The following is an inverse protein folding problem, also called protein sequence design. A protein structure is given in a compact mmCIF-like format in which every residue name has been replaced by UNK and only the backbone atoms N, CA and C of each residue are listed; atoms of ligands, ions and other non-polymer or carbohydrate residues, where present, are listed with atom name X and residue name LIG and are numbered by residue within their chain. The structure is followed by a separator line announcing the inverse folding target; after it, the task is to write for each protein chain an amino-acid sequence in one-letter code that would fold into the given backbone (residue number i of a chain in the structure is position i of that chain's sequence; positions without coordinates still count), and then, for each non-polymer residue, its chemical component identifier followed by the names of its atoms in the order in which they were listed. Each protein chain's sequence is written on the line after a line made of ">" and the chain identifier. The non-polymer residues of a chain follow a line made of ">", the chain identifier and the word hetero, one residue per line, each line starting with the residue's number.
data_IF_716252076293
#
_entry.id   IF_716252076293
#
_cell.length_a   1.000
_cell.length_b   1.000
_cell.length_c   1.000
_cell.angle_alpha   90.00
_cell.angle_beta   90.00
_cell.angle_gamma   90.00
#
_symmetry.space_group_name_H-M   'P 1'
#
loop_
_entity.id
_entity.type
_entity.pdbx_description
1 polymer ?
#
# COMPACT_ATOMS: atom_id res chain seq x y z
N UNK A 1 52.29 -39.38 50.87
CA UNK A 1 50.63 -39.79 51.87
C UNK A 1 50.13 -38.25 50.77
N UNK A 2 50.50 -37.66 50.23
CA UNK A 2 50.22 -36.20 49.82
C UNK A 2 49.34 -36.56 48.48
N UNK A 3 48.93 -37.38 47.38
CA UNK A 3 48.81 -37.81 46.71
C UNK A 3 47.17 -38.72 46.58
N UNK A 4 46.67 -38.99 47.49
CA UNK A 4 45.55 -39.51 47.66
C UNK A 4 44.43 -38.35 48.33
N UNK A 5 44.97 -37.45 48.90
CA UNK A 5 43.98 -35.77 48.69
C UNK A 5 43.28 -35.27 47.60
N UNK A 6 44.38 -35.34 46.75
CA UNK A 6 44.00 -34.74 45.68
C UNK A 6 43.23 -35.55 44.43
N UNK A 7 43.01 -36.91 44.53
CA UNK A 7 42.38 -38.03 43.62
C UNK A 7 40.84 -37.55 44.44
N UNK A 8 40.86 -37.98 45.88
CA UNK A 8 39.36 -37.97 46.24
C UNK A 8 38.88 -36.08 46.14
N UNK A 9 39.21 -35.09 46.37
CA UNK A 9 38.56 -34.08 45.11
C UNK A 9 38.22 -33.92 44.19
N UNK A 10 38.99 -34.66 43.41
CA UNK A 10 38.81 -34.54 41.98
C UNK A 10 37.41 -35.71 41.42
N UNK A 11 37.80 -36.66 42.23
CA UNK A 11 36.53 -38.20 42.42
C UNK A 11 35.72 -36.98 42.93
N UNK A 12 35.12 -36.42 43.91
CA UNK A 12 34.39 -35.76 44.60
C UNK A 12 33.24 -34.48 43.70
N UNK A 13 34.61 -33.79 43.24
CA UNK A 13 33.99 -32.87 42.11
C UNK A 13 33.59 -33.51 40.54
N UNK A 14 33.78 -34.33 40.23
CA UNK A 14 32.94 -35.36 39.03
C UNK A 14 31.69 -36.43 39.53
N UNK A 15 31.50 -36.13 40.65
CA UNK A 15 30.57 -36.81 41.45
C UNK A 15 28.96 -35.88 41.45
N UNK A 16 29.78 -34.56 42.22
CA UNK A 16 29.10 -33.43 41.97
C UNK A 16 28.47 -32.97 40.58
N UNK A 17 29.26 -32.64 39.93
CA UNK A 17 28.85 -32.40 38.72
C UNK A 17 27.85 -33.35 38.30
N UNK A 18 28.01 -35.00 38.09
CA UNK A 18 27.83 -35.95 37.44
C UNK A 18 25.39 -35.84 38.52
N UNK A 19 26.04 -35.57 39.59
CA UNK A 19 24.29 -35.77 40.59
C UNK A 19 23.50 -34.19 39.91
N UNK A 20 24.50 -33.33 39.56
CA UNK A 20 24.30 -31.56 38.90
C UNK A 20 23.20 -31.84 37.58
N UNK A 21 24.04 -32.88 36.66
CA UNK A 21 23.77 -33.62 35.12
C UNK A 21 22.56 -34.13 35.42
N UNK A 22 21.78 -34.97 36.31
CA UNK A 22 21.39 -35.84 36.71
C UNK A 22 20.04 -35.23 37.25
N UNK A 23 20.01 -33.85 38.23
CA UNK A 23 19.04 -33.04 38.66
C UNK A 23 17.95 -32.41 37.22
N UNK A 24 19.19 -32.32 36.17
CA UNK A 24 18.74 -31.49 35.42
C UNK A 24 17.61 -32.67 34.60
N UNK A 25 17.90 -33.90 34.27
CA UNK A 25 17.28 -35.05 33.79
C UNK A 25 15.62 -35.39 34.45
N UNK A 26 15.86 -34.93 35.32
CA UNK A 26 14.28 -35.13 36.17
C UNK A 26 13.31 -34.06 36.37
N UNK A 27 13.91 -32.96 35.95
CA UNK A 27 12.83 -31.98 35.60
C UNK A 27 11.85 -32.47 34.47
N UNK A 28 11.64 -32.97 33.58
CA UNK A 28 11.03 -33.15 32.33
C UNK A 28 9.73 -34.34 32.59
N UNK A 29 9.24 -34.40 33.91
CA UNK A 29 8.44 -35.56 34.31
C UNK A 29 7.33 -34.35 34.66
N UNK A 30 7.13 -33.16 34.78
CA UNK A 30 5.48 -32.53 34.78
C UNK A 30 4.26 -32.28 33.88
N UNK A 31 3.28 -33.40 34.19
CA UNK A 31 2.10 -32.51 34.04
C UNK A 31 1.89 -32.11 32.40
N UNK A 32 1.46 -33.16 31.28
CA UNK A 32 0.73 -32.76 30.70
C UNK A 32 -0.65 -32.61 30.23
N UNK A 33 -0.61 -31.39 31.60
CA UNK A 33 -1.42 -30.70 31.82
C UNK A 33 -1.85 -29.90 29.72
N UNK A 34 -2.28 -30.15 28.94
CA UNK A 34 -3.07 -29.39 27.93
C UNK A 34 -2.98 -27.96 28.62
N UNK A 35 -2.22 -27.52 28.65
CA UNK A 35 -2.28 -25.94 28.26
C UNK A 35 -2.94 -26.03 26.73
N UNK A 36 -3.56 -25.99 27.13
CA UNK A 36 -4.60 -25.31 25.44
C UNK A 36 -4.29 -23.62 25.80
N UNK A 37 -3.24 -23.54 25.34
CA UNK A 37 -2.79 -22.03 24.73
C UNK A 37 -3.85 -21.89 23.68
N UNK A 38 -4.74 -21.19 23.77
CA UNK A 38 -5.97 -20.89 23.43
C UNK A 38 -5.11 -20.27 22.27
N UNK A 39 -5.09 -20.65 20.79
CA UNK A 39 -4.31 -20.68 19.62
C UNK A 39 -4.81 -19.12 18.72
N UNK A 40 -4.72 -18.03 19.76
CA UNK A 40 -4.76 -16.47 19.65
C UNK A 40 -3.60 -16.36 18.68
N UNK A 41 -4.18 -16.20 17.44
CA UNK A 41 -3.19 -15.81 16.27
C UNK A 41 -3.01 -13.80 16.55
N UNK A 42 -1.72 -13.72 16.63
CA UNK A 42 -1.41 -12.57 16.89
C UNK A 42 -0.27 -12.28 15.30
N UNK A 43 -0.75 -11.14 15.28
CA UNK A 43 0.75 -10.60 13.79
C UNK A 43 1.18 -9.25 14.77
N UNK A 44 2.00 -8.63 13.51
CA UNK A 44 2.32 -7.45 13.59
C UNK A 44 1.95 -6.70 12.39
N UNK A 45 2.04 -5.30 12.92
CA UNK A 45 1.37 -4.38 12.26
C UNK A 45 2.41 -3.72 11.51
N UNK A 46 2.20 -2.35 10.93
CA UNK A 46 3.30 -1.58 10.46
C UNK A 46 2.80 -0.36 11.22
N UNK A 47 2.91 -0.31 12.45
CA UNK A 47 3.02 0.09 13.40
C UNK A 47 3.91 -0.33 14.76
N UNK A 48 4.61 -1.47 13.82
CA UNK A 48 5.28 -2.47 14.55
C UNK A 48 4.22 -3.11 16.21
N UNK A 49 3.13 -2.94 16.40
CA UNK A 49 2.37 -3.08 17.43
C UNK A 49 1.82 -4.92 17.18
N UNK A 50 1.72 -5.71 18.25
CA UNK A 50 1.70 -6.55 18.24
C UNK A 50 -0.35 -6.83 18.47
N UNK A 51 -1.11 -7.40 17.45
CA UNK A 51 -2.58 -7.34 17.52
C UNK A 51 -3.08 -9.17 17.66
N UNK A 52 -3.82 -8.97 18.12
CA UNK A 52 -4.34 -10.19 18.41
C UNK A 52 -5.50 -10.44 17.24
N UNK A 53 -5.67 -11.45 17.01
CA UNK A 53 -7.04 -11.88 15.79
C UNK A 53 -7.76 -11.93 16.25
N UNK A 54 -8.99 -11.75 15.97
CA UNK A 54 -10.60 -12.33 16.34
C UNK A 54 -10.45 -13.85 15.95
N UNK A 55 -11.35 -14.77 17.05
CA UNK A 55 -10.97 -16.45 16.24
C UNK A 55 -11.66 -16.80 15.41
N UNK A 56 -12.60 -16.33 14.52
CA UNK A 56 -12.75 -16.22 13.24
C UNK A 56 -13.39 -14.20 13.39
N UNK A 57 -12.82 -14.08 11.81
CA UNK A 57 -12.84 -12.81 11.26
C UNK A 57 -14.43 -12.67 10.44
N UNK A 58 -15.62 -12.30 10.68
CA UNK A 58 -16.45 -12.26 10.43
C UNK A 58 -16.73 -11.01 9.10
N UNK A 59 -16.45 -10.10 9.42
CA UNK A 59 -17.12 -8.72 8.92
C UNK A 59 -15.62 -7.77 9.16
N UNK A 60 -15.40 -7.21 8.03
CA UNK A 60 -14.30 -6.19 8.14
C UNK A 60 -14.61 -4.93 7.19
N UNK A 61 -13.73 -4.05 7.85
CA UNK A 61 -13.90 -2.67 6.72
C UNK A 61 -12.25 -2.20 6.94
N UNK A 62 -12.59 -1.36 6.11
CA UNK A 62 -10.89 -0.51 6.35
C UNK A 62 -11.70 0.99 6.22
N UNK A 63 -10.94 2.14 7.20
CA UNK A 63 -10.84 3.39 7.15
C UNK A 63 -10.29 4.54 6.67
N UNK A 64 -9.69 3.79 5.75
CA UNK A 64 -8.82 4.16 4.49
C UNK A 64 -8.77 3.67 2.92
N UNK A 65 -8.82 4.55 2.02
CA UNK A 65 -9.01 3.87 0.97
C UNK A 65 -7.98 2.74 0.96
N UNK A 66 -6.41 2.92 0.88
CA UNK A 66 -5.67 1.61 0.95
C UNK A 66 -5.76 0.51 1.69
N UNK A 67 -6.25 0.56 2.42
CA UNK A 67 -6.47 -0.72 3.06
C UNK A 67 -8.09 -1.12 2.70
N UNK A 68 -8.67 -0.77 1.98
CA UNK A 68 -9.92 -1.01 1.68
C UNK A 68 -9.78 -1.08 -0.34
N UNK A 69 -9.17 -1.10 -0.61
CA UNK A 69 -8.49 -1.54 -1.64
C UNK A 69 -7.63 -2.93 -1.82
N UNK A 70 -6.93 -2.81 -0.94
CA UNK A 70 -6.60 -4.78 -0.74
C UNK A 70 -7.21 -5.27 -0.53
N UNK A 71 -8.38 -5.20 0.50
CA UNK A 71 -9.62 -5.85 0.41
C UNK A 71 -9.86 -6.42 -0.91
N UNK A 72 -10.10 -5.81 -1.52
CA UNK A 72 -10.82 -6.36 -3.16
C UNK A 72 -9.37 -7.32 -3.77
N UNK A 73 -8.40 -6.38 -4.02
CA UNK A 73 -7.42 -7.07 -4.49
C UNK A 73 -7.11 -8.78 -3.70
N UNK A 74 -6.86 -9.12 -2.53
CA UNK A 74 -7.15 -9.89 -1.72
C UNK A 74 -8.29 -10.79 -1.50
N UNK A 75 -9.24 -10.50 -2.29
CA UNK A 75 -10.67 -11.64 -2.39
C UNK A 75 -11.23 -11.41 -1.43
N UNK A 76 -11.44 -10.45 -0.67
CA UNK A 76 -12.06 -10.39 0.64
C UNK A 76 -13.91 -9.59 0.64
N UNK A 77 -14.25 -9.73 -0.59
CA UNK A 77 -15.47 -8.63 -0.71
C UNK A 77 -16.20 -9.18 -0.39
N UNK A 78 -16.53 -10.66 0.00
CA UNK A 78 -17.54 -11.18 0.58
C UNK A 78 -17.55 -10.99 2.43
N UNK A 79 -16.34 -10.24 3.02
CA UNK A 79 -16.13 -10.45 4.62
C UNK A 79 -16.21 -8.92 4.44
N UNK A 80 -16.50 -7.55 3.80
CA UNK A 80 -16.50 -6.09 3.74
C UNK A 80 -17.90 -6.14 3.79
N UNK A 81 -18.24 -5.02 4.97
CA UNK A 81 -19.39 -4.87 6.08
C UNK A 81 -20.29 -3.90 5.39
N UNK A 82 -19.93 -3.15 4.52
CA UNK A 82 -20.76 -2.16 3.99
C UNK A 82 -19.53 -1.24 2.80
N UNK A 83 -20.37 -0.47 2.16
CA UNK A 83 -19.99 -0.23 0.52
C UNK A 83 -19.08 0.95 1.38
N UNK A 84 -17.98 0.92 1.17
CA UNK A 84 -16.84 1.79 1.44
C UNK A 84 -16.37 2.58 0.53
N UNK A 85 -17.21 3.80 0.34
CA UNK A 85 -16.70 5.09 -1.03
C UNK A 85 -15.19 5.87 -0.71
N UNK A 86 -14.83 4.62 -1.65
CA UNK A 86 -13.46 4.86 -1.25
C UNK A 86 -12.53 5.44 -3.21
N UNK A 87 -13.68 5.84 -4.08
CA UNK A 87 -13.47 6.00 -5.19
C UNK A 87 -14.40 5.63 -6.53
N UNK A 88 -14.39 6.26 -7.83
CA UNK A 88 -15.19 5.84 -8.22
C UNK A 88 -15.45 4.03 -8.88
N UNK A 89 -14.36 3.69 -8.68
CA UNK A 89 -14.04 2.27 -8.98
C UNK A 89 -15.11 1.44 -8.28
N UNK A 90 -14.87 1.86 -6.85
CA UNK A 90 -15.95 0.67 -5.70
C UNK A 90 -16.99 1.68 -5.77
N UNK A 91 -17.78 2.41 -6.28
CA UNK A 91 -18.89 2.45 -6.65
C UNK A 91 -19.20 2.06 -7.98
N UNK A 92 -18.59 1.63 -8.81
CA UNK A 92 -19.12 1.02 -10.19
C UNK A 92 -19.03 -0.42 -9.97
N UNK A 93 -18.39 -1.07 -9.24
CA UNK A 93 -18.00 -2.22 -8.62
C UNK A 93 -19.23 -2.50 -7.36
N UNK A 94 -19.84 -1.79 -6.82
CA UNK A 94 -21.25 -1.79 -6.31
C UNK A 94 -22.53 -1.42 -7.38
N UNK A 95 -22.46 -1.18 -8.56
CA UNK A 95 -23.41 -1.67 -9.95
C UNK A 95 -24.06 -2.58 -9.90
N UNK A 96 -22.40 -3.32 -10.47
CA UNK A 96 -22.42 -5.01 -11.33
C UNK A 96 -21.94 -6.10 -10.24
N UNK A 97 -21.81 -5.78 -8.88
CA UNK A 97 -21.08 -6.66 -7.65
C UNK A 97 -22.54 -6.96 -6.79
N UNK A 98 -23.42 -7.91 -7.00
CA UNK A 98 -25.02 -7.50 -6.54
C UNK A 98 -24.53 -7.88 -4.98
N UNK A 99 -23.83 -8.61 -4.69
CA UNK A 99 -23.33 -8.80 -2.58
C UNK A 99 -22.97 -7.44 -2.57
N UNK A 100 -21.83 -6.61 -2.87
CA UNK A 100 -21.22 -5.64 -2.52
C UNK A 100 -22.14 -4.30 -2.76
N UNK A 101 -22.91 -4.54 -4.16
CA UNK A 101 -24.17 -3.05 -4.15
C UNK A 101 -25.22 -3.76 -3.10
N UNK A 102 -25.70 -4.76 -2.54
CA UNK A 102 -26.89 -5.00 -1.60
C UNK A 102 -26.19 -4.53 -0.17
N UNK A 103 -24.87 -4.19 0.25
CA UNK A 103 -24.35 -3.77 1.51
C UNK A 103 -24.75 -2.53 1.76
N UNK A 104 -25.07 -1.92 3.45
CA UNK A 104 -25.28 -0.98 3.44
C UNK A 104 -24.59 0.07 3.34
N UNK A 105 -24.56 1.67 2.46
CA UNK A 105 -23.87 2.90 2.34
C UNK A 105 -23.41 3.05 3.70
N UNK A 106 -22.37 3.27 4.55
CA UNK A 106 -22.07 3.97 5.20
C UNK A 106 -21.15 5.13 4.81
N UNK A 107 -21.59 6.06 5.07
CA UNK A 107 -20.65 7.46 4.54
C UNK A 107 -19.54 7.68 5.61
N UNK A 108 -18.50 7.26 4.90
CA UNK A 108 -17.00 7.63 5.46
C UNK A 108 -16.83 9.13 5.91
N UNK A 109 -16.93 9.34 7.07
CA UNK A 109 -16.49 10.76 7.65
C UNK A 109 -15.52 11.47 6.83
N UNK A 110 -15.37 12.31 6.67
CA UNK A 110 -14.10 13.36 5.72
C UNK A 110 -12.98 13.06 6.72
N UNK A 111 -13.24 12.43 7.79
CA UNK A 111 -12.04 12.72 9.10
C UNK A 111 -12.16 11.12 9.43
N UNK A 112 -12.65 10.38 8.49
CA UNK A 112 -11.88 8.53 8.45
C UNK A 112 -12.58 7.81 9.57
N UNK A 113 -13.77 8.27 10.33
CA UNK A 113 -13.81 7.52 11.24
C UNK A 113 -15.33 7.29 11.45
N UNK A 114 -15.53 5.55 10.77
CA UNK A 114 -16.62 5.43 11.12
C UNK A 114 -16.36 5.01 12.95
N UNK A 115 -18.24 5.16 14.01
CA UNK A 115 -17.71 5.15 14.89
C UNK A 115 -17.62 3.66 15.24
N UNK A 116 -16.91 3.17 16.20
CA UNK A 116 -16.70 2.04 16.40
C UNK A 116 -18.27 1.36 16.86
N UNK A 117 -19.33 2.01 17.75
CA UNK A 117 -20.24 1.29 17.83
C UNK A 117 -20.94 0.87 16.51
N UNK A 118 -21.19 2.30 15.67
CA UNK A 118 -21.44 1.63 14.09
C UNK A 118 -21.29 0.40 13.61
N UNK A 119 -19.54 0.80 13.82
CA UNK A 119 -19.23 -0.86 13.18
C UNK A 119 -19.30 -1.82 14.13
N UNK A 120 -19.41 -1.88 15.18
CA UNK A 120 -20.17 -3.38 15.96
C UNK A 120 -21.65 -3.78 15.43
N UNK A 121 -22.29 -2.84 14.88
CA UNK A 121 -23.62 -2.70 15.00
C UNK A 121 -24.09 -3.47 13.56
N UNK A 122 -22.73 -3.35 12.68
CA UNK A 122 -22.32 -4.13 11.33
C UNK A 122 -22.29 -5.64 11.50
N UNK A 123 -21.54 -6.06 12.83
CA UNK A 123 -20.95 -6.95 12.97
C UNK A 123 -19.23 -7.06 12.59
N UNK A 124 -18.88 -5.75 12.39
CA UNK A 124 -17.49 -5.60 12.26
C UNK A 124 -16.84 -6.16 13.41
N UNK A 125 -15.69 -6.85 13.07
CA UNK A 125 -14.86 -7.85 13.80
C UNK A 125 -13.36 -7.32 13.66
N UNK A 126 -13.20 -6.63 12.64
CA UNK A 126 -11.43 -6.45 12.55
C UNK A 126 -11.42 -5.29 11.61
N UNK A 127 -11.00 -3.97 11.63
CA UNK A 127 -11.07 -2.80 11.11
C UNK A 127 -9.16 -2.40 10.57
N UNK A 128 -9.05 -2.36 9.07
CA UNK A 128 -7.13 -1.59 8.76
C UNK A 128 -7.60 -0.22 9.13
N UNK A 129 -6.64 0.24 9.33
CA UNK A 129 -6.68 1.86 9.64
C UNK A 129 -4.90 2.07 8.79
N UNK A 130 -4.80 3.68 8.45
CA UNK A 130 -3.64 4.14 8.25
C UNK A 130 -3.03 4.06 9.08
N UNK A 131 -1.61 3.81 9.12
CA UNK A 131 -0.22 4.38 9.90
C UNK A 131 -0.27 6.15 10.20
N UNK A 132 -0.71 6.62 9.29
CA UNK A 132 -0.17 7.88 8.96
C UNK A 132 -1.19 8.49 9.90
N UNK A 133 -2.42 8.05 10.68
CA UNK A 133 -3.02 8.33 11.94
C UNK A 133 -2.83 7.78 13.41
N UNK A 134 -1.39 7.27 13.40
CA UNK A 134 -1.09 6.68 14.48
C UNK A 134 -1.77 6.25 15.35
N UNK A 135 -0.95 5.84 16.53
CA UNK A 135 -1.67 4.25 17.17
C UNK A 135 -3.00 5.05 17.85
N UNK A 136 -3.35 6.17 18.24
CA UNK A 136 -4.75 6.57 18.92
C UNK A 136 -5.75 6.48 17.81
N UNK A 137 -5.30 6.05 16.67
CA UNK A 137 -6.65 5.66 15.85
C UNK A 137 -6.96 4.48 15.35
N UNK A 138 -5.98 3.63 16.01
CA UNK A 138 -6.09 2.22 16.27
C UNK A 138 -6.49 1.40 17.93
N UNK A 139 -6.25 2.33 18.88
CA UNK A 139 -6.64 2.02 20.25
C UNK A 139 -7.94 2.47 20.25
N UNK A 140 -8.56 3.31 19.97
CA UNK A 140 -10.04 3.63 19.60
C UNK A 140 -11.12 2.33 19.61
N UNK A 141 -10.67 1.73 18.43
CA UNK A 141 -11.37 0.17 18.15
C UNK A 141 -11.19 -0.80 19.22
N UNK A 142 -9.67 -0.59 19.60
CA UNK A 142 -9.32 -2.08 20.01
C UNK A 142 -9.71 -1.47 21.70
N UNK A 143 -10.37 -0.76 21.88
CA UNK A 143 -11.20 -0.10 23.43
C UNK A 143 -12.52 -0.77 23.17
N UNK A 144 -13.05 -0.72 21.96
CA UNK A 144 -14.50 -1.46 21.74
C UNK A 144 -14.45 -2.38 21.98
N UNK A 145 -12.87 -3.08 21.36
CA UNK A 145 -13.21 -4.87 21.22
C UNK A 145 -13.02 -5.46 19.91
N UNK A 146 -12.79 -4.08 18.97
CA UNK A 146 -12.56 -4.12 17.82
C UNK A 146 -11.29 -4.65 16.93
N UNK A 147 -10.34 -5.64 16.46
CA UNK A 147 -8.72 -5.82 16.48
C UNK A 147 -8.68 -4.35 15.43
N UNK A 148 -7.74 -4.19 15.23
CA UNK A 148 -7.40 -2.99 14.91
C UNK A 148 -5.71 -3.03 14.11
N UNK A 149 -5.70 -3.04 12.42
CA UNK A 149 -4.40 -3.10 11.87
C UNK A 149 -4.40 -2.23 11.00
N UNK A 150 -2.80 -1.59 11.31
CA UNK A 150 -2.34 -0.48 11.09
C UNK A 150 -1.58 -0.60 9.40
N UNK A 151 -1.99 -0.10 8.42
CA UNK A 151 -1.33 -0.58 6.61
C UNK A 151 -0.44 0.64 6.25
N UNK A 152 0.04 0.76 5.61
CA UNK A 152 0.66 1.71 4.64
C UNK A 152 0.99 1.65 3.46
N UNK A 153 1.13 1.68 2.38
CA UNK A 153 1.36 1.69 0.75
C UNK A 153 2.01 2.63 -0.07
N UNK A 154 3.00 3.55 0.92
CA UNK A 154 3.71 4.43 0.68
C UNK A 154 4.97 4.48 -0.50
N UNK A 155 5.48 3.29 -0.35
CA UNK A 155 6.53 2.30 -0.86
C UNK A 155 5.66 0.95 -1.31
N UNK A 156 6.62 0.46 -2.60
CA UNK A 156 5.79 -0.85 -2.89
C UNK A 156 6.54 -2.19 -1.87
N UNK A 157 7.73 -1.76 -1.59
CA UNK A 157 7.66 -2.32 -0.01
C UNK A 157 6.65 -2.91 1.08
N UNK A 158 5.92 -1.51 1.25
CA UNK A 158 5.17 -1.44 2.19
C UNK A 158 3.71 -1.88 1.85
N UNK A 159 3.70 -2.03 -0.15
CA UNK A 159 2.04 -2.88 -0.68
C UNK A 159 2.73 -4.15 -0.54
N UNK A 160 3.93 -4.73 -0.51
CA UNK A 160 3.79 -6.09 -0.46
C UNK A 160 3.90 -6.37 0.96
N UNK A 161 4.61 -5.68 1.84
CA UNK A 161 4.23 -5.82 3.20
C UNK A 161 2.72 -6.35 3.66
N UNK A 162 2.07 -5.36 3.47
CA UNK A 162 0.00 -5.31 3.45
C UNK A 162 -0.40 -6.91 2.73
N UNK A 163 0.10 -6.66 1.45
CA UNK A 163 -0.51 -8.01 0.98
C UNK A 163 0.36 -9.16 1.73
N UNK A 164 1.44 -9.34 2.04
CA UNK A 164 1.89 -10.61 2.73
C UNK A 164 0.94 -10.63 4.58
N UNK A 165 0.56 -9.63 5.01
CA UNK A 165 0.61 -9.39 6.07
C UNK A 165 -1.41 -9.95 6.20
N UNK A 166 -2.20 -9.32 5.12
CA UNK A 166 -3.39 -9.24 5.00
C UNK A 166 -3.22 -10.96 4.52
N UNK A 167 -2.47 -11.60 3.82
CA UNK A 167 -2.51 -12.81 3.71
C UNK A 167 -2.43 -13.79 4.90
N UNK A 168 -1.78 -13.74 5.67
CA UNK A 168 -1.92 -14.35 6.97
C UNK A 168 -3.06 -13.91 8.07
N UNK A 169 -3.35 -12.77 7.86
CA UNK A 169 -4.47 -12.47 8.16
C UNK A 169 -6.03 -13.46 7.87
N UNK A 170 -6.12 -13.38 6.80
CA UNK A 170 -7.32 -13.99 5.45
C UNK A 170 -6.96 -15.34 5.56
N UNK A 171 -5.45 -16.14 6.23
CA UNK A 171 -5.19 -17.16 5.66
C UNK A 171 -5.22 -18.04 4.25
N UNK A 172 -4.91 -16.92 3.13
CA UNK A 172 -4.67 -16.84 1.72
C UNK A 172 -3.41 -16.20 1.78
N UNK A 173 -2.05 -16.84 2.20
CA UNK A 173 -0.87 -16.43 1.80
C UNK A 173 -0.82 -16.40 0.09
N UNK A 174 -1.22 -17.08 -0.67
CA UNK A 174 -1.56 -17.67 -2.13
C UNK A 174 -1.38 -16.70 -2.64
N UNK A 175 -2.70 -15.99 -2.30
CA UNK A 175 -3.49 -14.79 -2.96
C UNK A 175 -2.39 -13.50 -2.68
N UNK A 176 -1.95 -13.71 -1.63
CA UNK A 176 -0.66 -12.26 -1.02
C UNK A 176 0.51 -12.50 -2.26
N UNK A 177 1.11 -13.70 -2.37
CA UNK A 177 1.87 -14.15 -3.30
C UNK A 177 1.68 -13.49 -4.92
N UNK A 178 0.41 -13.84 -5.42
CA UNK A 178 -0.06 -13.84 -6.31
C UNK A 178 -0.22 -12.33 -6.55
N UNK A 179 -0.80 -11.14 -5.54
CA UNK A 179 -1.11 -9.86 -5.60
C UNK A 179 0.68 -9.14 -6.40
N UNK A 180 1.35 -10.07 -5.21
CA UNK A 180 3.37 -9.06 -5.25
C UNK A 180 3.46 -9.69 -6.66
N UNK A 181 3.78 -10.73 -7.12
CA UNK A 181 4.02 -11.46 -8.26
C UNK A 181 3.21 -10.57 -9.33
N UNK A 182 2.20 -10.27 -9.78
CA UNK A 182 0.84 -9.94 -10.64
C UNK A 182 1.56 -8.30 -10.83
N UNK A 183 2.05 -7.41 -9.37
CA UNK A 183 2.72 -6.05 -9.31
C UNK A 183 3.61 -5.99 -9.89
N UNK A 184 4.79 -6.68 -9.21
CA UNK A 184 6.30 -7.27 -10.30
C UNK A 184 6.64 -7.58 -11.50
N UNK A 185 6.00 -8.10 -12.10
CA UNK A 185 5.77 -8.65 -13.42
C UNK A 185 5.37 -7.61 -14.00
N UNK A 186 4.18 -6.42 -13.95
CA UNK A 186 3.98 -5.31 -14.79
C UNK A 186 5.26 -3.86 -14.09
N UNK A 187 6.16 -4.22 -12.83
CA UNK A 187 7.35 -2.85 -12.88
C UNK A 187 8.37 -3.58 -13.77
N UNK A 188 8.56 -5.73 -13.99
CA UNK A 188 9.81 -6.08 -14.44
C UNK A 188 8.91 -5.48 -15.87
N UNK A 189 7.99 -5.63 -16.54
CA UNK A 189 7.68 -5.10 -17.74
C UNK A 189 8.44 -4.11 -18.29
N UNK A 190 8.27 -3.18 -17.22
CA UNK A 190 8.79 -1.73 -17.61
C UNK A 190 10.71 -1.25 -17.39
N UNK A 191 11.09 -2.10 -16.25
CA UNK A 191 12.24 -2.45 -16.20
C UNK A 191 12.81 -2.33 -17.24
N UNK A 192 12.56 -3.91 -18.10
CA UNK A 192 13.15 -4.30 -18.53
C UNK A 192 13.09 -3.80 -20.35
N UNK A 193 12.11 -2.95 -20.45
CA UNK A 193 11.87 -2.39 -22.09
C UNK A 193 12.59 -1.11 -21.55
N UNK A 194 13.13 -0.48 -20.52
CA UNK A 194 14.19 0.81 -20.29
C UNK A 194 15.08 0.44 -19.89
N UNK A 195 15.85 -1.01 -19.98
CA UNK A 195 17.27 -1.59 -19.57
C UNK A 195 18.30 -0.61 -19.91
N UNK A 196 18.17 -0.20 -21.41
CA UNK A 196 18.97 0.26 -22.14
C UNK A 196 18.72 1.96 -22.19
N UNK A 197 18.03 2.48 -21.40
CA UNK A 197 17.37 3.89 -21.52
C UNK A 197 18.73 4.61 -20.62
N UNK A 198 20.13 5.46 -21.49
CA UNK A 198 20.94 6.37 -20.79
C UNK A 198 20.39 7.23 -19.79
N UNK A 199 21.41 7.35 -18.71
CA UNK A 199 20.76 8.04 -17.44
C UNK A 199 20.70 9.72 -17.85
N UNK A 200 21.47 10.06 -18.97
CA UNK A 200 21.14 11.53 -19.65
C UNK A 200 19.99 11.66 -20.42
N UNK A 201 19.17 10.48 -20.65
CA UNK A 201 18.24 10.34 -21.67
C UNK A 201 16.92 10.81 -20.71
N UNK A 202 16.85 10.28 -19.57
CA UNK A 202 15.64 10.27 -18.05
C UNK A 202 15.43 11.88 -18.37
N UNK A 203 14.01 11.66 -18.39
CA UNK A 203 13.46 13.44 -18.29
C UNK A 203 12.97 13.78 -16.81
N UNK A 204 13.19 15.00 -16.69
CA UNK A 204 12.70 15.63 -15.13
C UNK A 204 10.75 16.04 -15.26
N UNK A 205 10.58 14.97 -14.36
CA UNK A 205 9.02 15.03 -14.69
C UNK A 205 8.64 15.85 -12.82
N UNK A 206 8.02 17.06 -13.26
CA UNK A 206 6.99 17.35 -11.69
C UNK A 206 5.61 16.50 -12.02
N UNK A 207 5.32 15.98 -10.30
CA UNK A 207 4.06 15.49 -10.09
C UNK A 207 3.59 16.97 -9.41
N UNK A 208 2.46 17.04 -9.73
CA UNK A 208 1.67 18.13 -8.65
C UNK A 208 0.68 17.42 -8.28
N UNK A 209 0.03 17.91 -6.86
CA UNK A 209 -0.86 17.25 -5.84
C UNK A 209 -1.82 18.43 -6.01
N UNK A 210 -2.86 18.46 -4.90
CA UNK A 210 -3.86 18.82 -4.73
C UNK A 210 -4.22 20.65 -4.68
N UNK A 211 -2.76 21.02 -4.11
CA UNK A 211 -2.62 22.53 -4.50
C UNK A 211 -2.17 22.87 -5.73
N UNK A 212 -2.18 21.98 -6.33
CA UNK A 212 -2.00 22.23 -8.09
C UNK A 212 -0.60 22.52 -8.17
N UNK A 213 -0.56 23.23 -9.47
CA UNK A 213 1.15 23.13 -10.49
C UNK A 213 2.17 23.55 -9.24
N UNK A 214 1.86 24.57 -7.76
CA UNK A 214 2.40 24.83 -7.44
C UNK A 214 2.72 24.01 -5.93
N UNK A 215 2.89 22.50 -6.11
CA UNK A 215 2.89 21.35 -5.53
C UNK A 215 3.79 20.54 -6.15
N UNK A 216 4.47 19.93 -4.94
CA UNK A 216 5.60 18.86 -5.76
C UNK A 216 5.63 17.58 -4.80
N UNK A 217 5.48 16.44 -5.56
CA UNK A 217 5.80 15.11 -4.57
C UNK A 217 7.53 15.13 -4.05
N UNK A 218 7.32 14.75 -2.97
CA UNK A 218 8.82 14.68 -2.56
C UNK A 218 9.23 13.13 -2.56
N UNK A 219 10.46 13.13 -2.12
CA UNK A 219 10.91 11.45 -2.47
C UNK A 219 10.40 10.40 -1.23
N UNK A 220 9.42 11.09 -0.65
CA UNK A 220 8.80 10.01 0.65
C UNK A 220 7.44 9.81 0.45
N UNK A 221 7.04 9.83 -0.93
CA UNK A 221 5.63 9.56 -1.75
C UNK A 221 5.65 8.69 -2.94
N UNK A 222 4.51 7.95 -3.42
CA UNK A 222 4.16 6.81 -4.03
C UNK A 222 4.85 7.12 -5.54
N UNK A 223 4.16 8.69 -5.51
CA UNK A 223 4.28 9.26 -6.98
C UNK A 223 5.87 9.58 -7.36
N UNK A 224 6.98 9.74 -6.13
CA UNK A 224 8.45 9.80 -6.35
C UNK A 224 8.75 8.61 -7.32
N UNK A 225 8.26 6.83 -6.26
CA UNK A 225 8.60 6.03 -7.00
C UNK A 225 8.27 5.47 -8.45
N UNK A 226 6.78 6.19 -8.21
CA UNK A 226 5.83 5.99 -9.81
C UNK A 226 6.90 6.46 -10.70
N UNK A 227 7.37 7.84 -10.76
CA UNK A 227 8.66 8.35 -11.70
C UNK A 227 9.79 7.57 -11.73
N UNK A 228 10.37 7.45 -10.81
CA UNK A 228 11.82 6.84 -10.99
C UNK A 228 11.43 5.21 -11.92
N UNK A 229 10.54 4.47 -11.28
CA UNK A 229 10.46 3.41 -11.94
C UNK A 229 9.55 3.52 -13.36
N UNK A 230 8.68 4.46 -13.86
CA UNK A 230 8.89 4.80 -15.04
C UNK A 230 9.68 5.60 -15.82
N UNK A 231 11.70 5.38 -15.30
CA UNK A 231 12.58 6.05 -15.81
C UNK A 231 12.55 7.63 -16.01
N UNK A 232 11.89 8.39 -15.26
CA UNK A 232 12.18 9.69 -15.37
C UNK A 232 13.10 10.44 -14.05
N UNK A 233 12.88 11.11 -13.63
CA UNK A 233 13.58 12.12 -12.23
C UNK A 233 12.67 12.76 -11.94
N UNK A 234 12.06 12.50 -10.98
CA UNK A 234 11.66 13.29 -9.70
C UNK A 234 11.44 14.97 -9.02
N UNK A 235 11.36 16.02 -10.04
CA UNK A 235 11.82 17.07 -9.88
C UNK A 235 12.07 17.67 -8.10
N UNK A 236 11.00 17.18 -7.20
CA UNK A 236 10.33 17.54 -6.02
C UNK A 236 11.50 16.30 -5.02
N UNK A 237 11.90 15.68 -5.89
CA UNK A 237 12.93 14.46 -5.14
C UNK A 237 13.57 14.90 -3.79
N UNK A 238 14.43 16.15 -3.73
CA UNK A 238 15.58 17.08 -3.01
C UNK A 238 14.35 17.78 -1.69
N UNK A 239 13.02 17.71 -1.96
CA UNK A 239 11.61 18.52 -0.96
C UNK A 239 11.66 17.25 0.68
N UNK A 240 11.66 17.69 1.14
CA UNK A 240 11.02 17.33 2.31
C UNK A 240 9.49 17.04 2.51
N UNK A 241 9.10 16.63 3.89
CA UNK A 241 7.51 16.25 3.99
C UNK A 241 7.32 15.28 2.72
N UNK A 242 5.35 15.76 2.22
CA UNK A 242 4.73 14.47 1.85
C UNK A 242 4.58 15.74 0.39
N UNK A 243 3.46 16.40 0.50
CA UNK A 243 3.39 16.95 -0.82
C UNK A 243 4.26 18.77 -0.08
N UNK A 244 4.71 19.36 -1.06
CA UNK A 244 6.25 20.37 -1.09
C UNK A 244 5.09 21.56 -1.55
N UNK A 245 5.21 22.84 -0.85
CA UNK A 245 5.04 23.71 -1.43
C UNK A 245 5.64 24.13 -2.13
N UNK A 246 5.72 25.14 -3.53
CA UNK A 246 6.80 25.04 -4.74
C UNK A 246 6.55 26.90 -5.12
N UNK A 247 7.81 27.49 -5.57
CA UNK A 247 7.34 28.67 -6.27
C UNK A 247 7.69 28.29 -7.84
N UNK A 248 7.11 29.26 -8.35
CA UNK A 248 7.33 29.40 -10.25
C UNK A 248 8.45 29.40 -10.78
N UNK A 249 9.04 29.98 -9.21
CA UNK A 249 10.82 30.36 -9.46
C UNK A 249 11.48 28.59 -9.46
N UNK A 250 11.44 27.89 -8.22
CA UNK A 250 11.45 26.80 -8.20
C UNK A 250 10.90 25.81 -9.78
N UNK A 251 10.22 26.16 -9.88
CA UNK A 251 9.23 24.96 -11.52
C UNK A 251 10.32 25.43 -12.26
N UNK A 252 10.69 27.26 -12.62
CA UNK A 252 11.65 27.43 -13.68
C UNK A 252 13.26 27.19 -13.48
N UNK A 253 13.69 26.81 -12.16
CA UNK A 253 14.62 26.31 -12.19
C UNK A 253 14.96 25.10 -12.33
N UNK A 254 14.05 24.66 -11.93
CA UNK A 254 14.06 22.34 -12.18
C UNK A 254 13.51 22.19 -13.99
N UNK A 255 13.26 23.05 -14.63
CA UNK A 255 12.59 23.15 -16.14
C UNK A 255 12.35 21.73 -16.49
N UNK A 256 11.20 21.40 -15.80
CA UNK A 256 10.02 19.94 -16.19
C UNK A 256 10.40 20.03 -17.40
N UNK A 257 10.82 18.68 -18.08
CA UNK A 257 10.52 18.25 -19.16
C UNK A 257 8.74 17.68 -19.86
N UNK A 258 8.50 17.04 -18.77
CA UNK A 258 7.12 16.92 -18.37
C UNK A 258 6.13 17.42 -16.97
N UNK A 259 5.16 18.02 -17.41
CA UNK A 259 3.94 18.07 -15.85
C UNK A 259 3.10 17.02 -15.41
N UNK A 260 3.05 16.61 -14.57
CA UNK A 260 2.01 15.59 -14.34
C UNK A 260 0.98 15.70 -13.14
N UNK A 261 -0.46 16.21 -13.54
CA UNK A 261 -1.41 16.91 -12.49
C UNK A 261 -2.10 15.54 -11.92
N UNK A 262 -2.06 15.89 -10.44
CA UNK A 262 -2.80 14.23 -9.92
C UNK A 262 -4.11 14.34 -10.05
N UNK A 263 -4.77 12.99 -10.47
CA UNK A 263 -5.85 12.91 -10.18
C UNK A 263 -6.69 12.90 -9.58
N UNK A 264 -6.78 13.24 -8.38
CA UNK A 264 -7.02 13.44 -6.95
C UNK A 264 -8.10 14.52 -6.39
N UNK A 265 -7.81 15.22 -6.92
CA UNK A 265 -7.77 16.99 -6.63
C UNK A 265 -7.80 18.33 -8.00
N UNK A 266 -8.26 17.95 -8.63
CA UNK A 266 -8.04 18.75 -10.21
C UNK A 266 -8.32 20.25 -9.83
N UNK A 267 -7.45 20.79 -9.06
CA UNK A 267 -7.66 22.32 -8.63
C UNK A 267 -7.14 23.00 -9.62
N UNK A 268 -6.28 22.41 -10.75
CA UNK A 268 -5.85 22.59 -12.20
C UNK A 268 -6.39 21.53 -13.18
N UNK A 269 -6.41 22.29 -14.62
CA UNK A 269 -6.94 21.47 -15.73
C UNK A 269 -5.46 22.17 -16.26
N UNK A 270 -5.23 21.10 -17.43
CA UNK A 270 -3.81 20.82 -18.49
C UNK A 270 -3.90 22.82 -18.70
N UNK A 271 -5.15 23.31 -19.59
CA UNK A 271 -5.40 24.25 -20.13
C UNK A 271 -5.12 25.37 -19.44
N UNK A 272 -5.02 25.21 -17.81
CA UNK A 272 -4.87 26.47 -17.16
C UNK A 272 -3.54 27.04 -16.57
N UNK A 273 -2.92 25.35 -16.54
CA UNK A 273 -1.10 25.57 -16.76
C UNK A 273 -0.24 25.85 -17.93
N UNK A 274 -1.21 25.57 -18.83
CA UNK A 274 -0.40 25.73 -20.18
C UNK A 274 -0.43 27.48 -20.29
N UNK A 275 -1.48 27.92 -19.93
CA UNK A 275 -1.85 29.73 -19.84
C UNK A 275 -1.37 30.54 -18.82
N UNK A 276 -0.74 29.35 -17.78
CA UNK A 276 0.50 30.16 -16.49
C UNK A 276 1.35 30.97 -17.22
N UNK A 277 1.34 32.58 -17.08
CA UNK A 277 2.37 33.68 -17.67
C UNK A 277 3.58 33.38 -17.09
N UNK A 278 4.13 32.75 -15.72
CA UNK A 278 4.84 32.55 -14.99
C UNK A 278 5.81 31.28 -15.45
N UNK A 279 5.01 30.30 -15.88
CA UNK A 279 5.77 29.04 -16.68
C UNK A 279 5.81 28.91 -17.90
N UNK A 280 5.81 30.18 -18.72
CA UNK A 280 5.54 29.81 -20.71
C UNK A 280 7.17 30.06 -20.67
N UNK A 281 7.91 30.46 -19.82
CA UNK A 281 9.39 29.67 -20.41
C UNK A 281 10.20 28.26 -20.07
N UNK A 282 8.94 27.21 -19.20
CA UNK A 282 9.19 25.71 -18.83
C UNK A 282 8.95 25.12 -19.94
N UNK A 283 9.71 24.30 -20.29
CA UNK A 283 9.99 23.09 -20.93
C UNK A 283 8.89 22.72 -21.34
N UNK A 284 8.11 22.05 -20.47
CA UNK A 284 6.59 21.28 -20.49
C UNK A 284 5.81 22.12 -21.18
N UNK A 285 5.66 23.81 -20.51
CA UNK A 285 4.84 24.19 -20.75
C UNK A 285 4.61 24.73 -22.45
N UNK A 286 6.31 24.78 -22.91
CA UNK A 286 6.26 25.04 -24.06
C UNK A 286 6.36 24.01 -25.17
N UNK A 287 6.00 22.78 -24.95
CA UNK A 287 6.18 21.49 -25.53
C UNK A 287 5.01 21.17 -25.22
N UNK A 288 3.65 21.38 -24.78
CA UNK A 288 2.54 20.99 -24.05
C UNK A 288 2.21 19.89 -23.56
N UNK A 289 3.69 19.63 -22.93
CA UNK A 289 4.07 17.80 -21.86
C UNK A 289 3.24 18.34 -20.19
N UNK A 290 1.88 19.03 -20.88
CA UNK A 290 1.32 18.64 -19.37
C UNK A 290 0.05 18.21 -19.13
N UNK A 291 0.04 16.92 -18.53
CA UNK A 291 -0.69 15.97 -18.37
C UNK A 291 -1.54 15.49 -16.89
N UNK A 292 -2.99 15.37 -17.34
CA UNK A 292 -3.24 14.44 -16.14
C UNK A 292 -3.22 12.96 -16.36
N UNK A 293 -3.77 12.00 -15.63
CA UNK A 293 -4.59 10.41 -15.47
C UNK A 293 -5.33 10.79 -16.16
N UNK A 294 -5.40 9.80 -16.85
CA UNK A 294 -6.18 9.63 -17.95
C UNK A 294 -8.00 8.74 -17.33
N UNK A 295 -7.33 7.91 -15.90
CA UNK A 295 -8.62 6.98 -15.44
C UNK A 295 -9.68 8.01 -14.99
N UNK A 296 -10.84 8.24 -15.51
CA UNK A 296 -12.32 7.90 -14.93
C UNK A 296 -12.92 7.23 -14.29
N UNK A 297 -12.52 5.92 -13.24
CA UNK A 297 -12.60 5.54 -12.14
C UNK A 297 -11.39 5.18 -11.27
N UNK A 298 -10.60 5.17 -10.24
CA UNK A 298 -9.72 5.06 -9.68
C UNK A 298 -8.61 5.95 -9.73
N UNK A 299 -8.01 6.48 -8.86
CA UNK A 299 -6.62 7.07 -9.04
C UNK A 299 -5.60 6.17 -9.29
N UNK A 300 -5.01 6.74 -9.99
CA UNK A 300 -3.73 5.54 -10.39
C UNK A 300 -2.09 6.23 -10.06
N UNK A 301 -2.55 7.79 -9.21
CA UNK A 301 -1.12 8.15 -8.62
C UNK A 301 -1.15 7.82 -7.49
N UNK A 302 -2.17 7.27 -6.60
CA UNK A 302 -2.11 6.41 -4.80
C UNK A 302 -1.42 5.61 -4.75
N UNK A 303 -1.12 5.28 -3.71
CA UNK A 303 -0.44 4.28 -3.43
C UNK A 303 -1.98 2.94 -3.32
N UNK A 304 -2.25 2.83 -4.27
CA UNK A 304 -3.23 1.92 -4.68
C UNK A 304 -2.55 0.13 -5.04
N UNK A 305 -3.56 -0.64 -5.33
CA UNK A 305 -3.25 -2.07 -5.83
C UNK A 305 -2.69 -1.53 -7.27
N UNK A 306 -3.66 -1.11 -7.85
CA UNK A 306 -4.19 -0.36 -9.28
C UNK A 306 -3.34 0.29 -9.72
N UNK A 307 -2.60 1.08 -8.76
CA UNK A 307 -1.79 2.16 -9.15
C UNK A 307 -0.33 1.99 -10.04
N UNK A 308 -0.04 0.30 -10.40
CA UNK A 308 0.90 -0.21 -11.06
C UNK A 308 0.62 0.50 -12.79
N UNK A 309 -0.63 0.67 -13.18
CA UNK A 309 -1.20 1.42 -14.35
C UNK A 309 -0.64 2.77 -14.61
N UNK A 310 -0.59 3.45 -13.16
CA UNK A 310 0.03 4.95 -13.27
C UNK A 310 1.08 5.14 -13.63
N UNK A 311 2.09 4.19 -13.12
CA UNK A 311 3.42 4.00 -13.60
C UNK A 311 3.71 3.32 -15.03
N UNK A 312 2.87 2.62 -15.69
CA UNK A 312 3.19 2.18 -16.93
C UNK A 312 2.79 3.46 -17.39
N UNK A 313 1.22 4.00 -17.64
CA UNK A 313 0.91 5.34 -18.46
C UNK A 313 2.13 5.98 -18.59
N UNK A 314 2.87 6.43 -16.97
CA UNK A 314 4.29 7.77 -16.66
C UNK A 314 4.96 7.17 -17.61
N UNK A 315 5.67 5.99 -17.95
CA UNK A 315 6.56 5.04 -18.73
C UNK A 315 6.33 5.31 -20.15
N UNK A 316 4.76 5.15 -20.52
CA UNK A 316 4.69 5.21 -21.89
C UNK A 316 4.62 7.18 -22.22
N UNK A 317 4.13 7.86 -21.27
CA UNK A 317 4.12 8.96 -21.52
C UNK A 317 5.27 9.91 -21.51
N UNK A 318 6.23 9.61 -20.79
CA UNK A 318 7.54 9.78 -21.15
C UNK A 318 8.61 9.22 -21.60
N UNK A 319 8.24 8.24 -22.21
CA UNK A 319 9.39 7.09 -23.01
C UNK A 319 8.51 6.61 -23.94
N UNK A 320 7.64 7.16 -24.80
CA UNK A 320 7.04 6.63 -26.02
C UNK A 320 6.83 5.66 -26.98
N UNK A 321 8.44 5.71 -27.53
CA UNK A 321 9.46 4.94 -28.20
C UNK A 321 9.43 3.59 -27.80
N UNK A 322 9.31 3.12 -26.14
CA UNK A 322 9.46 2.10 -25.49
C UNK A 322 8.56 1.42 -24.72
N UNK A 323 7.06 1.68 -25.09
CA UNK A 323 5.86 1.35 -25.50
C UNK A 323 4.80 1.47 -26.33
N UNK A 324 5.32 1.86 -27.66
CA UNK A 324 4.03 2.13 -28.45
C UNK A 324 3.40 0.87 -28.72
N UNK A 325 3.37 -0.20 -28.57
CA UNK A 325 2.73 -1.29 -28.16
C UNK A 325 1.75 -1.92 -27.17
N UNK A 326 1.97 -0.97 -26.25
CA UNK A 326 1.25 -1.18 -24.99
C UNK A 326 -0.20 -0.41 -25.37
N UNK A 327 -0.90 -0.95 -24.66
CA UNK A 327 -2.30 -0.41 -25.16
C UNK A 327 -2.66 -0.25 -23.82
N UNK A 328 -3.27 1.02 -23.37
CA UNK A 328 -3.62 1.44 -21.48
C UNK A 328 -5.02 0.91 -21.13
N UNK A 329 -5.64 1.11 -22.18
CA UNK A 329 -7.51 0.73 -21.97
C UNK A 329 -6.92 -1.29 -21.89
N UNK A 330 -6.77 -2.12 -22.51
CA UNK A 330 -6.24 -3.56 -22.47
C UNK A 330 -5.19 -3.73 -21.15
N UNK A 331 -4.47 -2.81 -20.66
CA UNK A 331 -3.76 -2.91 -19.34
C UNK A 331 -4.63 -2.34 -18.45
N UNK A 332 -5.35 -1.79 -18.65
CA UNK A 332 -6.36 -1.29 -17.20
C UNK A 332 -7.24 -2.41 -16.64
N UNK A 333 -7.93 -2.99 -18.24
CA UNK A 333 -8.99 -4.24 -17.69
C UNK A 333 -8.47 -5.44 -16.95
N UNK A 334 -6.80 -5.59 -17.57
CA UNK A 334 -5.88 -6.75 -17.22
C UNK A 334 -6.26 -6.63 -15.48
N UNK A 335 -5.52 -5.51 -14.93
CA UNK A 335 -5.58 -5.24 -13.31
C UNK A 335 -6.60 -5.14 -12.82
N UNK A 336 -8.42 -4.13 -13.71
CA UNK A 336 -8.95 -4.11 -12.77
C UNK A 336 -9.61 -5.39 -12.76
N UNK A 337 -9.54 -6.55 -13.43
CA UNK A 337 -10.01 -7.75 -13.57
C UNK A 337 -9.28 -8.83 -12.51
N UNK A 338 -8.22 -8.89 -12.38
CA UNK A 338 -7.20 -9.08 -11.39
C UNK A 338 -7.67 -8.72 -9.99
N UNK A 339 -7.84 -7.51 -9.61
CA UNK A 339 -8.21 -6.80 -8.38
C UNK A 339 -9.78 -6.66 -7.93
N UNK A 340 -10.37 -6.83 -9.28
CA UNK A 340 -11.89 -6.61 -8.49
C UNK A 340 -12.54 -7.49 -9.48
N UNK A 341 -12.60 -8.64 -9.79
CA UNK A 341 -12.74 -9.74 -10.83
C UNK A 341 -13.73 -9.28 -12.00
N UNK A 342 -13.80 -7.90 -12.60
CA UNK A 342 -14.27 -6.97 -12.95
C UNK A 342 -13.47 -6.41 -14.03
N UNK A 343 -13.41 -6.11 -15.79
CA UNK A 343 -12.74 -5.50 -16.21
C UNK A 343 -12.62 -3.59 -16.20
N UNK A 344 -12.06 -2.98 -16.61
CA UNK A 344 -12.28 -1.44 -16.12
C UNK A 344 -13.31 -1.34 -17.06
N UNK A 345 -13.10 -1.91 -18.55
CA UNK A 345 -14.07 -1.40 -19.43
C UNK A 345 -15.59 -1.93 -18.58
N UNK A 346 -15.69 -3.66 -18.28
CA UNK A 346 -17.38 -3.65 -17.48
C UNK A 346 -17.63 -2.81 -16.73
N UNK A 347 -16.53 -2.11 -16.03
CA UNK A 347 -17.44 -0.99 -15.03
C UNK A 347 -17.03 0.55 -15.64
N UNK A 348 -17.02 0.55 -17.05
CA UNK A 348 -17.58 1.97 -17.15
C UNK A 348 -16.72 3.06 -17.15
N UNK A 349 -15.76 2.07 -17.21
CA UNK A 349 -14.16 3.00 -17.41
C UNK A 349 -13.73 3.79 -18.65
N UNK A 350 -12.89 5.01 -19.23
CA UNK A 350 -12.70 5.40 -20.20
C UNK A 350 -11.32 6.01 -19.65
N UNK A 351 -10.63 6.05 -20.73
CA UNK A 351 -9.02 6.95 -20.53
C UNK A 351 -9.11 8.28 -21.20
#
# INVERSE_FOLDING_TARGET
>A
MKNGKLYLKVALGYLLVLLFALMLLTSCSADSGQNEESGRRIIVDQLGRAVELPETIEKVCATHIYGGKMLFAMGQIEKIAFQMQIGADTEAVAVVDEHYGSLPTVLSSPQGTDSPEGLLALGVNLVFTDVSKGEEATEMYQNAGIAAIAVSGETFEEVYETARMMGEVFECPERADEVISFIEDLRNMISSRLAGLPGEERPVVLVCGSGGVYTAATAGMFQHHMVETAGGINAGAQLSGRWANISAEDIILWDPDFIVLGSTFGVDDVDSVLAESALKTVKAVKNKEVHIFPSSLGWWDFPLPQSVLGIIWTAKTIHPDYFEDVDMLEMADRVYEFIYGYTYTELGGVL
#
